data_IF_465346976577
#
_entry.id   IF_465346976577
#
_cell.length_a   1.000
_cell.length_b   1.000
_cell.length_c   1.000
_cell.angle_alpha   90.00
_cell.angle_beta   90.00
_cell.angle_gamma   90.00
#
_symmetry.space_group_name_H-M   'P 1'
#
loop_
_entity.id
_entity.type
_entity.pdbx_description
1 polymer ?
#
# COMPACT_ATOMS: atom_id res chain seq x y z
N UNK A 1 -8.94 -13.14 11.20
CA UNK A 1 -7.61 -12.38 11.07
C UNK A 1 -6.30 -12.85 11.12
N UNK A 2 -6.10 -14.20 11.01
CA UNK A 2 -4.85 -15.18 10.96
C UNK A 2 -4.23 -14.81 9.59
N UNK A 3 -4.56 -14.49 8.20
CA UNK A 3 -4.29 -14.45 6.86
C UNK A 3 -3.41 -13.01 6.46
N UNK A 4 -4.20 -12.20 7.15
CA UNK A 4 -3.43 -10.78 6.48
C UNK A 4 -2.08 -10.46 7.52
N UNK A 5 -2.12 -11.03 8.42
CA UNK A 5 -0.61 -10.86 9.30
C UNK A 5 0.38 -11.74 8.44
N UNK A 6 0.28 -12.27 7.63
CA UNK A 6 1.07 -13.34 6.78
C UNK A 6 1.67 -12.25 5.33
N UNK A 7 0.66 -11.47 5.24
CA UNK A 7 0.63 -10.28 3.73
C UNK A 7 1.11 -9.25 4.50
N UNK A 8 1.55 -9.10 5.61
CA UNK A 8 1.62 -7.44 6.00
C UNK A 8 0.82 -7.06 5.60
N UNK A 9 -0.15 -7.01 5.50
CA UNK A 9 -1.78 -6.09 5.13
C UNK A 9 -1.66 -5.39 4.15
N UNK A 10 -0.96 -6.30 3.24
CA UNK A 10 -1.23 -5.91 1.64
C UNK A 10 0.16 -4.83 1.70
N UNK A 11 0.54 -4.54 2.60
CA UNK A 11 1.38 -3.15 2.34
C UNK A 11 2.73 -3.05 2.31
N UNK A 12 3.62 -2.23 1.64
CA UNK A 12 4.97 -2.67 1.29
C UNK A 12 5.12 -0.98 1.62
N UNK A 13 6.84 -0.66 2.05
CA UNK A 13 7.64 0.47 2.69
C UNK A 13 8.92 0.47 1.93
N UNK A 14 9.60 1.48 1.63
CA UNK A 14 10.57 0.93 1.26
C UNK A 14 11.19 2.91 1.36
N UNK A 15 12.38 2.35 1.47
CA UNK A 15 13.34 3.96 1.81
C UNK A 15 14.64 3.64 1.18
N UNK A 16 14.62 4.73 0.40
CA UNK A 16 16.00 5.00 -0.68
C UNK A 16 16.11 3.55 -1.83
N UNK A 17 14.99 2.68 -1.87
CA UNK A 17 15.22 1.72 -2.40
C UNK A 17 15.45 0.30 -1.49
N UNK A 18 15.47 0.84 -0.55
CA UNK A 18 15.40 -0.50 0.51
C UNK A 18 14.20 -0.58 1.30
N UNK A 19 13.81 -1.75 1.51
CA UNK A 19 12.74 -2.29 2.00
C UNK A 19 12.51 -1.89 3.63
N UNK A 20 11.91 -1.22 4.14
CA UNK A 20 11.64 -0.82 5.44
C UNK A 20 10.26 -1.92 5.88
N UNK A 21 10.53 -2.81 7.55
CA UNK A 21 9.59 -3.16 7.91
C UNK A 21 8.68 -3.04 8.72
N UNK A 22 7.47 -3.83 9.14
CA UNK A 22 6.83 -3.25 10.11
C UNK A 22 7.14 -4.02 11.06
N UNK A 23 6.32 -3.88 12.39
CA UNK A 23 6.38 -4.54 13.23
C UNK A 23 5.22 -6.37 12.69
N UNK A 24 5.18 -7.40 13.92
CA UNK A 24 5.14 -8.56 13.33
C UNK A 24 3.21 -8.28 13.65
N UNK A 25 2.70 -7.34 14.30
CA UNK A 25 1.24 -7.17 14.90
C UNK A 25 1.15 -5.81 14.56
N UNK A 26 -0.13 -5.02 14.21
CA UNK A 26 -0.87 -3.73 14.54
C UNK A 26 -0.80 -3.47 15.56
N UNK A 27 -0.57 -2.58 15.96
CA UNK A 27 -1.01 -2.29 17.55
C UNK A 27 -2.12 -1.91 18.17
N UNK A 28 -3.12 -1.32 16.90
CA UNK A 28 -4.70 -1.43 17.19
C UNK A 28 -5.40 -1.73 15.73
N UNK A 29 -6.18 -2.04 15.98
CA UNK A 29 -7.06 -2.96 14.30
C UNK A 29 -8.85 -2.99 15.07
N UNK A 30 -9.83 -2.46 14.16
CA UNK A 30 -11.32 -2.63 14.11
C UNK A 30 -12.02 -3.12 13.51
N UNK A 31 -13.02 -3.66 13.23
CA UNK A 31 -13.74 -3.46 11.99
C UNK A 31 -15.01 -2.98 12.44
N UNK A 32 -15.49 -2.31 12.05
CA UNK A 32 -17.40 -1.27 11.78
C UNK A 32 -17.83 -1.99 10.64
N UNK A 33 -19.40 -1.42 10.85
CA UNK A 33 -19.96 -1.74 9.65
C UNK A 33 -20.37 0.03 9.18
N UNK A 34 -20.01 0.04 7.55
CA UNK A 34 -20.80 1.26 6.78
C UNK A 34 -21.61 0.91 5.96
N UNK A 35 -22.83 1.10 6.71
CA UNK A 35 -24.16 0.59 5.27
C UNK A 35 -23.83 -0.66 4.97
N UNK A 36 -23.44 -0.83 3.64
CA UNK A 36 -23.19 -1.91 3.04
C UNK A 36 -21.67 -2.68 2.92
N UNK A 37 -20.63 -2.18 3.67
CA UNK A 37 -19.01 -2.05 3.68
C UNK A 37 -18.96 -2.64 4.58
N UNK A 38 -17.49 -3.39 4.99
CA UNK A 38 -17.45 -3.52 6.13
C UNK A 38 -16.03 -2.79 6.48
N UNK A 39 -15.95 -2.34 7.31
CA UNK A 39 -14.46 -1.45 7.48
C UNK A 39 -13.43 -1.76 8.48
N UNK A 40 -12.45 -1.96 7.55
CA UNK A 40 -10.95 -2.55 8.30
C UNK A 40 -9.99 -1.60 8.82
N UNK A 41 -9.86 -0.51 9.93
CA UNK A 41 -9.53 -0.08 10.65
C UNK A 41 -8.43 -0.40 11.42
N UNK A 42 -6.72 -0.31 11.20
CA UNK A 42 -5.49 -0.35 11.57
C UNK A 42 -4.36 0.30 11.70
N UNK A 43 -3.15 -0.22 12.31
CA UNK A 43 -2.24 1.10 12.39
C UNK A 43 -0.76 -0.53 12.61
N UNK A 44 -0.21 -0.07 11.53
CA UNK A 44 1.15 -1.05 11.26
C UNK A 44 2.42 0.42 11.33
N UNK A 45 2.59 -0.02 12.91
CA UNK A 45 4.32 0.47 13.48
C UNK A 45 5.00 -0.36 12.77
N UNK A 46 6.21 0.59 12.29
CA UNK A 46 7.67 0.32 11.60
C UNK A 46 8.47 -0.44 12.53
N UNK A 47 8.81 -1.52 12.22
CA UNK A 47 9.63 -2.66 13.15
C UNK A 47 10.51 -1.39 13.76
N UNK A 48 11.17 -0.65 13.53
CA UNK A 48 12.62 0.15 13.66
C UNK A 48 12.03 1.54 13.68
N UNK A 49 12.83 2.57 14.42
CA UNK A 49 12.50 4.32 13.72
C UNK A 49 13.27 4.19 12.82
N UNK A 50 12.81 5.51 11.57
CA UNK A 50 13.21 6.09 10.66
C UNK A 50 13.17 6.92 10.71
N UNK A 51 14.68 7.59 9.76
CA UNK A 51 14.89 9.01 9.91
C UNK A 51 14.32 9.59 8.66
N UNK A 52 13.64 10.89 8.61
CA UNK A 52 13.19 11.49 8.17
C UNK A 52 14.11 12.27 7.01
N UNK A 53 14.94 13.25 7.90
CA UNK A 53 15.63 14.38 6.78
C UNK A 53 16.28 13.40 6.03
N UNK A 54 16.53 14.14 4.87
CA UNK A 54 16.88 13.91 3.64
C UNK A 54 16.31 12.23 3.00
N UNK A 55 15.50 11.90 3.27
CA UNK A 55 15.26 10.53 3.09
C UNK A 55 13.87 10.57 2.12
N UNK A 56 13.79 10.05 1.20
CA UNK A 56 12.20 9.46 0.52
C UNK A 56 11.99 7.78 0.93
N UNK A 57 10.70 7.83 1.20
CA UNK A 57 9.88 7.03 1.41
C UNK A 57 8.73 6.51 0.15
N UNK A 58 8.18 4.95 -0.04
CA UNK A 58 7.38 5.02 -0.54
C UNK A 58 6.18 4.40 -0.23
N UNK A 59 5.04 4.08 -0.24
CA UNK A 59 4.52 2.96 0.78
C UNK A 59 2.93 2.70 -0.47
N UNK A 60 2.82 1.56 -0.69
CA UNK A 60 1.69 0.66 -1.54
C UNK A 60 1.21 -0.17 -1.12
N UNK A 61 -0.13 -0.44 -0.81
CA UNK A 61 -0.85 -1.19 -0.54
C UNK A 61 -1.53 -2.27 -2.14
N UNK A 62 -1.23 -3.34 -2.00
CA UNK A 62 -1.93 -3.98 -3.47
C UNK A 62 -2.01 -5.77 -2.76
N UNK A 63 -2.70 -6.19 -3.40
CA UNK A 63 -2.99 -7.81 -3.14
C UNK A 63 -1.99 -8.27 -4.70
N UNK A 64 -1.47 -8.90 -4.22
CA UNK A 64 -0.04 -9.14 -5.08
C UNK A 64 -0.36 -9.90 -6.41
N UNK A 65 -2.39 -10.81 -6.45
CA UNK A 65 -2.80 -11.43 -7.15
C UNK A 65 -4.03 -10.23 -8.26
N UNK A 66 -3.85 -9.42 -7.86
CA UNK A 66 -4.96 -8.03 -8.78
C UNK A 66 -6.05 -8.26 -8.50
N UNK A 67 -6.62 -9.36 -7.82
CA UNK A 67 -8.23 -9.29 -7.76
C UNK A 67 -8.94 -8.29 -7.21
N UNK A 68 -7.88 -7.80 -5.76
CA UNK A 68 -8.73 -6.69 -5.09
C UNK A 68 -8.08 -5.47 -6.03
N UNK A 69 -9.19 -4.65 -5.64
CA UNK A 69 -8.72 -3.33 -6.14
C UNK A 69 -8.46 -2.46 -4.83
N UNK A 70 -7.04 -1.75 -4.59
CA UNK A 70 -7.01 -1.19 -2.86
C UNK A 70 -6.56 0.10 -3.94
N UNK A 71 -7.55 1.15 -3.46
CA UNK A 71 -6.77 2.43 -4.15
C UNK A 71 -7.35 3.29 -2.97
N UNK A 72 -7.07 4.61 -2.92
CA UNK A 72 -7.00 5.89 -2.69
C UNK A 72 -8.28 6.55 -3.62
N UNK A 73 -9.27 6.51 -3.01
CA UNK A 73 -10.18 7.94 -3.76
C UNK A 73 -9.38 8.54 -4.40
N UNK A 74 -9.62 9.66 -3.09
CA UNK A 74 -8.50 10.70 -3.63
C UNK A 74 -7.00 10.99 -3.25
N UNK A 75 -6.29 12.34 -3.32
CA UNK A 75 -4.61 12.07 -2.88
C UNK A 75 -5.07 12.66 -1.57
N UNK A 76 -6.11 13.59 -1.26
CA UNK A 76 -6.02 13.68 0.48
C UNK A 76 -6.56 12.53 0.94
N UNK A 77 -6.76 11.63 0.61
CA UNK A 77 -7.05 10.35 1.91
C UNK A 77 -5.88 10.40 2.39
N UNK A 78 -4.92 10.52 1.81
CA UNK A 78 -3.43 10.35 2.52
C UNK A 78 -3.12 11.58 3.20
N UNK A 79 -2.89 11.35 4.79
CA UNK A 79 -2.62 12.61 5.66
C UNK A 79 -1.61 12.32 6.01
N UNK A 80 -1.12 13.43 6.58
CA UNK A 80 0.31 13.27 7.45
C UNK A 80 0.06 14.29 8.33
N UNK A 81 0.39 14.04 10.40
CA UNK A 81 0.98 14.89 11.30
C UNK A 81 0.94 16.17 11.14
N UNK A 82 0.23 16.90 11.57
CA UNK A 82 0.48 18.69 11.31
C UNK A 82 1.84 18.60 11.42
N UNK A 83 2.80 18.57 12.32
CA UNK A 83 4.45 18.89 12.19
C UNK A 83 5.17 18.53 11.04
N UNK A 84 4.90 17.44 10.57
CA UNK A 84 5.89 17.22 9.62
C UNK A 84 5.00 17.89 7.72
N UNK A 85 3.94 18.61 7.93
CA UNK A 85 3.64 19.41 6.77
C UNK A 85 3.89 20.21 6.41
N UNK A 86 4.64 20.81 7.28
CA UNK A 86 5.71 21.90 6.68
C UNK A 86 7.17 21.51 6.24
N UNK A 87 7.70 20.07 6.69
CA UNK A 87 9.08 19.48 6.39
C UNK A 87 9.38 18.32 5.53
N UNK A 88 7.77 17.83 4.89
CA UNK A 88 7.52 17.07 4.13
C UNK A 88 6.16 17.00 3.47
N UNK A 89 7.01 16.35 1.75
CA UNK A 89 6.10 16.63 0.82
C UNK A 89 5.60 15.08 0.69
N UNK A 90 4.12 14.70 0.70
CA UNK A 90 3.36 13.76 0.37
C UNK A 90 2.51 13.85 -1.47
N UNK A 91 2.54 12.89 -1.92
CA UNK A 91 2.39 12.57 -3.14
C UNK A 91 1.59 11.24 -3.01
N UNK A 92 0.65 11.13 -4.32
CA UNK A 92 0.30 10.04 -4.44
C UNK A 92 0.17 9.81 -6.19
N UNK A 93 0.76 8.86 -6.65
CA UNK A 93 0.56 8.18 -8.14
C UNK A 93 -0.43 7.34 -8.49
N UNK A 94 -0.86 7.56 -9.35
CA UNK A 94 -1.56 6.28 -9.43
C UNK A 94 -1.46 6.29 -10.82
N UNK A 95 -0.63 4.31 -10.97
CA UNK A 95 0.02 4.00 -12.26
C UNK A 95 -0.98 3.56 -13.29
N UNK A 96 -0.20 4.19 -14.81
CA UNK A 96 -1.06 3.44 -16.00
C UNK A 96 -0.87 2.62 -16.76
N UNK A 97 -0.85 1.23 -16.26
CA UNK A 97 -0.47 -0.02 -16.89
C UNK A 97 -0.83 0.20 -18.28
N UNK A 98 0.20 -0.37 -19.15
CA UNK A 98 0.53 -0.40 -20.72
C UNK A 98 -0.84 -1.53 -21.01
N UNK A 99 -0.98 -1.44 -22.10
CA UNK A 99 -2.47 -2.49 -22.98
C UNK A 99 -2.19 -4.30 -22.89
N UNK A 100 -0.71 -4.21 -23.06
CA UNK A 100 -0.39 -5.53 -22.76
C UNK A 100 -0.42 -6.47 -21.25
N UNK A 101 -0.16 -5.35 -20.41
CA UNK A 101 -0.65 -5.95 -18.71
C UNK A 101 -1.94 -5.62 -18.63
N UNK A 102 -3.00 -4.93 -19.14
CA UNK A 102 -4.25 -4.79 -19.17
C UNK A 102 -4.54 -6.25 -19.59
N UNK A 103 -4.54 -6.50 -20.93
CA UNK A 103 -5.09 -7.79 -21.79
C UNK A 103 -4.66 -9.07 -21.12
N UNK A 104 -3.56 -9.11 -20.27
CA UNK A 104 -3.07 -10.53 -19.40
C UNK A 104 -4.00 -10.15 -18.06
N UNK A 105 -4.01 -9.14 -17.59
CA UNK A 105 -4.99 -8.88 -16.51
C UNK A 105 -6.54 -9.82 -16.75
N UNK A 106 -6.98 -9.18 -17.78
CA UNK A 106 -8.49 -9.83 -18.18
C UNK A 106 -8.65 -11.10 -18.73
N UNK A 107 -7.54 -11.56 -19.31
CA UNK A 107 -7.58 -12.76 -19.26
C UNK A 107 -7.79 -13.93 -18.72
N UNK A 108 -7.04 -13.24 -17.01
CA UNK A 108 -6.96 -14.35 -16.05
C UNK A 108 -8.72 -14.61 -15.35
N UNK A 109 -8.95 -15.95 -15.45
CA UNK A 109 -10.29 -16.27 -14.61
C UNK A 109 -9.94 -16.41 -13.22
N UNK A 110 -10.96 -16.04 -12.12
CA UNK A 110 -10.77 -16.05 -10.92
C UNK A 110 -10.31 -17.38 -10.24
N UNK A 111 -10.11 -18.38 -10.98
CA UNK A 111 -9.42 -19.69 -10.72
C UNK A 111 -7.70 -19.76 -11.31
N UNK A 112 -7.29 -18.80 -12.15
CA UNK A 112 -5.86 -18.20 -12.52
C UNK A 112 -5.39 -17.42 -11.80
N UNK A 113 -4.25 -18.03 -11.03
CA UNK A 113 -3.26 -17.19 -10.47
C UNK A 113 -2.76 -16.37 -11.04
N UNK A 114 -2.02 -15.39 -11.33
CA UNK A 114 -0.50 -15.02 -12.21
C UNK A 114 0.63 -15.33 -11.76
N UNK A 115 1.58 -15.48 -12.27
CA UNK A 115 2.91 -16.24 -11.95
C UNK A 115 3.24 -15.37 -10.84
N UNK A 116 3.29 -15.61 -9.52
CA UNK A 116 3.75 -14.85 -8.12
C UNK A 116 4.76 -13.84 -8.34
N UNK A 117 5.65 -14.77 -9.12
CA UNK A 117 7.17 -13.63 -9.59
C UNK A 117 6.32 -12.26 -10.34
N UNK A 118 5.18 -12.06 -10.97
CA UNK A 118 4.80 -11.43 -11.61
C UNK A 118 4.42 -9.98 -10.93
N UNK A 119 4.20 -10.27 -9.65
CA UNK A 119 4.22 -9.16 -8.56
C UNK A 119 2.60 -8.46 -9.84
N UNK A 120 1.49 -8.77 -10.31
CA UNK A 120 0.76 -8.13 -11.13
C UNK A 120 -0.01 -6.95 -10.43
N UNK A 121 -0.60 -6.87 -9.34
CA UNK A 121 -1.10 -6.11 -8.25
C UNK A 121 -0.12 -4.64 -8.49
N UNK A 122 1.16 -5.25 -8.08
CA UNK A 122 2.15 -3.86 -7.91
C UNK A 122 1.72 -2.75 -9.43
N UNK A 123 1.81 -3.43 -10.57
CA UNK A 123 1.83 -2.86 -11.97
C UNK A 123 0.12 -1.80 -11.27
N UNK A 124 -0.59 -2.02 -10.91
CA UNK A 124 -1.62 -1.12 -10.78
C UNK A 124 -1.86 -0.72 -9.26
N UNK A 125 -0.82 -0.93 -8.66
CA UNK A 125 -0.85 -0.37 -6.86
C UNK A 125 -0.23 1.49 -7.09
N UNK A 126 -1.21 1.83 -6.30
CA UNK A 126 -0.92 3.60 -6.28
C UNK A 126 0.20 3.40 -5.39
N UNK A 127 1.25 4.55 -5.41
CA UNK A 127 2.54 4.56 -5.06
C UNK A 127 2.33 5.53 -4.40
N UNK A 128 2.41 6.00 -2.42
CA UNK A 128 2.65 7.19 -1.80
C UNK A 128 4.24 7.54 -1.90
N UNK A 129 4.38 8.97 -2.37
CA UNK A 129 5.83 8.97 -2.15
C UNK A 129 5.56 10.12 -0.68
N UNK A 130 6.79 9.71 0.10
CA UNK A 130 6.87 10.59 1.24
C UNK A 130 8.56 11.74 1.51
N UNK A 131 8.77 12.68 1.23
CA UNK A 131 9.66 12.78 1.35
C UNK A 131 9.86 14.16 2.00
N UNK A 132 10.90 13.92 2.74
CA UNK A 132 10.96 15.13 3.73
C UNK A 132 13.00 16.07 3.86
N UNK A 133 12.57 17.19 4.02
CA UNK A 133 13.58 17.92 4.03
C UNK A 133 14.47 18.27 5.92
#
# INVERSE_FOLDING_TARGET
MANVLGQHYFTEAWRNGAKVKFKNRPTEYGMTRDAHQVVLTFMLPLAEPQPLSGQTYTFSTFDPSYYVDMHYDQDSDVTMPEPLREKCRIQVHTPAPGEEILRFAQSLDKEDAPPEDMDLGKQFAQTVTLQCQ
#
